data_IF_321622638627
#
_entry.id   IF_321622638627
#
_cell.length_a   1.000
_cell.length_b   1.000
_cell.length_c   1.000
_cell.angle_alpha   90.00
_cell.angle_beta   90.00
_cell.angle_gamma   90.00
#
_symmetry.space_group_name_H-M   'P 1'
#
loop_
_entity.id
_entity.type
_entity.pdbx_description
1 polymer ?
#
# COMPACT_ATOMS: atom_id res chain seq x y z
N UNK A 1 -6.31 23.53 -15.71
CA UNK A 1 -5.33 24.79 -16.03
C UNK A 1 -3.97 24.40 -15.64
N UNK A 2 -2.90 24.78 -16.66
CA UNK A 2 -1.40 24.19 -15.94
C UNK A 2 -1.28 25.58 -16.05
N UNK A 3 0.50 25.99 -15.14
CA UNK A 3 1.15 27.33 -15.20
C UNK A 3 2.44 26.87 -14.65
N UNK A 4 3.98 26.75 -14.85
CA UNK A 4 5.05 26.85 -15.03
C UNK A 4 5.64 28.04 -14.07
N UNK A 5 6.13 27.71 -13.18
CA UNK A 5 6.84 29.04 -12.41
C UNK A 5 8.58 28.56 -12.38
N UNK A 6 9.09 28.93 -13.23
CA UNK A 6 10.60 28.78 -13.05
C UNK A 6 11.12 30.00 -11.93
N UNK A 7 12.75 29.48 -10.90
CA UNK A 7 13.07 30.52 -9.81
C UNK A 7 12.03 31.24 -9.44
N UNK A 8 11.33 30.19 -8.58
CA UNK A 8 9.59 30.50 -8.05
C UNK A 8 10.04 30.38 -6.01
N UNK A 9 9.02 30.97 -5.29
CA UNK A 9 8.89 31.17 -3.69
C UNK A 9 7.32 30.34 -3.56
N UNK A 10 7.39 29.89 -2.44
CA UNK A 10 5.99 29.37 -2.16
C UNK A 10 4.94 30.24 -2.19
N UNK A 11 5.38 31.53 -1.72
CA UNK A 11 4.41 33.02 -1.98
C UNK A 11 3.74 33.06 -3.25
N UNK A 12 4.80 33.10 -4.23
CA UNK A 12 4.51 32.84 -5.73
C UNK A 12 3.69 31.74 -5.91
N UNK A 13 3.75 30.75 -5.90
CA UNK A 13 3.10 29.21 -5.95
C UNK A 13 1.40 29.66 -5.25
N UNK A 14 1.63 29.85 -4.01
CA UNK A 14 0.36 29.88 -3.56
C UNK A 14 -1.00 31.35 -4.31
N UNK A 15 -0.10 32.46 -4.72
CA UNK A 15 -0.56 33.58 -5.12
C UNK A 15 -0.61 32.48 -6.80
N UNK A 16 -0.77 31.85 -7.51
CA UNK A 16 -0.73 31.26 -8.25
C UNK A 16 -1.96 30.25 -8.51
N UNK A 17 -1.74 29.41 -7.76
CA UNK A 17 -3.46 28.67 -7.01
C UNK A 17 -4.39 29.38 -6.72
N UNK A 18 -4.29 30.53 -5.93
CA UNK A 18 -5.55 31.33 -5.61
C UNK A 18 -6.16 32.09 -7.06
N UNK A 19 -5.19 32.27 -7.81
CA UNK A 19 -5.62 32.49 -9.63
C UNK A 19 -5.99 31.50 -10.13
N UNK A 20 -5.50 30.68 -9.91
CA UNK A 20 -6.09 29.53 -10.78
C UNK A 20 -7.46 28.54 -10.40
N UNK A 21 -7.79 29.03 -9.34
CA UNK A 21 -9.00 28.46 -8.33
C UNK A 21 -10.28 29.79 -8.99
N UNK A 22 -9.44 30.88 -8.84
CA UNK A 22 -10.93 32.15 -9.33
C UNK A 22 -11.00 31.96 -11.01
N UNK A 23 -10.09 31.74 -11.74
CA UNK A 23 -10.03 31.11 -13.15
C UNK A 23 -10.80 30.40 -13.56
N UNK A 24 -10.60 29.54 -12.89
CA UNK A 24 -11.74 28.46 -13.13
C UNK A 24 -13.14 28.31 -12.29
N UNK A 25 -13.55 29.67 -11.75
CA UNK A 25 -15.24 29.59 -11.35
C UNK A 25 -15.26 28.95 -10.29
N UNK A 26 -14.36 28.14 -8.98
CA UNK A 26 -15.04 27.10 -8.07
C UNK A 26 -13.91 27.98 -6.68
N UNK A 27 -14.79 28.32 -6.23
CA UNK A 27 -14.25 29.16 -4.81
C UNK A 27 -13.68 28.15 -3.91
N UNK A 28 -14.12 26.92 -3.46
CA UNK A 28 -14.12 25.75 -2.65
C UNK A 28 -13.84 24.72 -3.43
N UNK A 29 -12.65 23.79 -2.96
CA UNK A 29 -12.91 22.39 -3.15
C UNK A 29 -12.85 21.66 -2.10
N UNK A 30 -13.45 20.63 -2.13
CA UNK A 30 -14.04 19.89 -0.94
C UNK A 30 -12.44 18.63 -0.72
N UNK A 31 -11.69 19.41 -0.60
CA UNK A 31 -10.19 18.43 -0.47
C UNK A 31 -10.39 18.14 1.20
N UNK A 32 -10.04 17.33 1.53
CA UNK A 32 -10.32 16.31 2.70
C UNK A 32 -8.95 16.13 3.44
N UNK A 33 -7.80 16.39 2.54
CA UNK A 33 -6.63 16.02 3.11
C UNK A 33 -5.45 16.37 2.39
N UNK A 34 -4.21 16.55 2.94
CA UNK A 34 -2.97 17.58 1.72
C UNK A 34 -2.06 15.89 1.42
N UNK A 35 -2.17 15.50 0.61
CA UNK A 35 -1.19 14.63 0.45
C UNK A 35 0.61 15.14 -0.71
N UNK A 36 1.30 14.86 0.43
CA UNK A 36 2.79 15.51 -0.30
C UNK A 36 3.83 13.93 -0.32
N UNK A 37 4.22 14.14 -1.86
CA UNK A 37 4.93 12.72 -2.64
C UNK A 37 6.19 13.29 -2.30
N UNK A 38 6.91 12.80 -1.87
CA UNK A 38 8.27 12.56 -1.97
C UNK A 38 8.93 11.57 -2.68
N UNK A 39 9.57 12.31 -3.75
CA UNK A 39 10.43 11.69 -4.77
C UNK A 39 11.44 12.18 -5.91
N UNK A 40 11.86 10.90 -6.61
CA UNK A 40 13.33 11.72 -7.35
C UNK A 40 12.62 12.01 -8.67
N UNK A 41 12.71 12.66 -9.98
CA UNK A 41 12.59 12.92 -11.09
C UNK A 41 11.75 11.52 -12.09
N UNK A 42 12.58 10.37 -12.00
CA UNK A 42 12.04 9.29 -12.50
C UNK A 42 11.23 8.39 -12.18
N UNK A 43 11.04 8.61 -10.94
CA UNK A 43 9.76 8.28 -9.99
C UNK A 43 8.37 9.03 -10.13
N UNK A 44 8.67 10.51 -10.72
CA UNK A 44 7.30 11.03 -10.40
C UNK A 44 6.48 11.56 -11.05
N UNK A 45 6.48 10.49 -12.45
CA UNK A 45 5.25 10.41 -12.82
C UNK A 45 4.40 9.09 -12.51
N UNK A 46 4.57 7.52 -12.12
CA UNK A 46 3.79 6.96 -11.98
C UNK A 46 3.46 7.24 -10.25
N UNK A 47 4.04 7.69 -9.19
CA UNK A 47 4.09 8.45 -8.28
C UNK A 47 2.59 9.32 -8.05
N UNK A 48 2.85 10.60 -9.40
CA UNK A 48 1.36 11.34 -9.24
C UNK A 48 0.46 10.36 -10.10
N UNK A 49 0.46 9.66 -10.71
CA UNK A 49 -0.50 9.13 -11.24
C UNK A 49 -1.42 8.05 -10.51
N UNK A 50 -0.46 7.54 -9.72
CA UNK A 50 -1.18 7.12 -8.67
C UNK A 50 -1.64 7.63 -7.59
N UNK A 51 -1.46 8.97 -7.45
CA UNK A 51 -2.25 9.78 -6.69
C UNK A 51 -3.44 10.63 -6.89
N UNK A 52 -3.04 10.50 -8.12
CA UNK A 52 -4.54 10.91 -9.41
C UNK A 52 -6.08 10.06 -8.86
N UNK A 53 -5.34 8.78 -9.64
CA UNK A 53 -6.13 7.90 -9.40
C UNK A 53 -6.75 7.25 -7.83
N UNK A 54 -5.80 7.94 -6.58
CA UNK A 54 -6.07 7.54 -5.62
C UNK A 54 -7.22 8.88 -5.33
N UNK A 55 -6.97 9.98 -5.60
CA UNK A 55 -7.74 10.58 -5.07
C UNK A 55 -9.31 11.30 -5.73
N UNK A 56 -9.78 10.05 -6.39
CA UNK A 56 -11.11 10.14 -6.98
C UNK A 56 -11.82 9.92 -5.39
N UNK A 57 -11.35 8.72 -4.86
CA UNK A 57 -12.03 8.63 -3.30
C UNK A 57 -11.60 9.21 -2.75
N UNK A 58 -10.56 9.88 -2.32
CA UNK A 58 -9.54 11.37 -1.56
C UNK A 58 -9.40 12.35 -2.10
N UNK A 59 -10.82 13.39 -2.53
CA UNK A 59 -10.09 14.50 -3.09
C UNK A 59 -9.06 15.58 -2.37
N UNK A 60 -8.23 15.37 -2.97
CA UNK A 60 -6.91 16.40 -2.17
C UNK A 60 -6.57 17.67 -2.64
N UNK A 61 -5.11 18.05 -1.61
CA UNK A 61 -4.51 19.01 -2.92
C UNK A 61 -3.15 17.64 -2.45
N UNK A 62 -2.62 17.50 -3.85
CA UNK A 62 -1.34 16.85 -4.00
C UNK A 62 -0.28 17.73 -4.46
N UNK A 63 0.96 17.45 -3.12
CA UNK A 63 2.24 18.30 -3.68
C UNK A 63 3.65 16.98 -3.64
N UNK A 64 3.76 17.37 -4.66
CA UNK A 64 4.77 16.47 -5.38
C UNK A 64 6.37 17.56 -4.97
N UNK A 65 6.95 16.43 -3.89
CA UNK A 65 8.21 16.91 -3.47
C UNK A 65 9.56 16.50 -4.73
N UNK A 66 9.90 16.76 -5.86
CA UNK A 66 10.60 16.36 -6.58
C UNK A 66 12.40 16.42 -6.04
N UNK A 67 13.18 16.13 -5.37
CA UNK A 67 14.55 16.72 -4.75
C UNK A 67 15.55 15.89 -5.62
N UNK A 68 15.79 16.92 -6.65
CA UNK A 68 16.89 16.88 -7.31
C UNK A 68 18.37 16.75 -7.03
N UNK A 69 18.94 15.71 -7.19
CA UNK A 69 20.97 15.25 -6.49
C UNK A 69 21.51 15.76 -7.58
N UNK A 70 22.16 17.32 -6.73
CA UNK A 70 23.03 17.61 -7.61
C UNK A 70 24.24 16.80 -8.13
N UNK A 71 24.55 17.06 -9.15
CA UNK A 71 25.32 15.67 -9.75
C UNK A 71 27.27 16.89 -9.82
N UNK A 72 26.79 17.88 -9.58
CA UNK A 72 28.67 18.55 -9.34
C UNK A 72 28.42 19.30 -7.88
N UNK A 73 29.55 19.96 -7.59
CA UNK A 73 29.37 20.81 -5.95
C UNK A 73 29.02 21.98 -6.54
N UNK A 74 29.05 22.59 -7.80
CA UNK A 74 28.64 23.65 -8.52
C UNK A 74 27.30 24.18 -8.67
N UNK A 75 26.57 22.73 -8.75
CA UNK A 75 25.28 22.54 -9.00
C UNK A 75 24.65 22.47 -7.29
N UNK A 76 25.75 22.40 -6.33
CA UNK A 76 24.90 22.17 -5.09
C UNK A 76 24.77 23.73 -4.68
N UNK A 77 25.38 24.74 -4.78
CA UNK A 77 25.63 26.09 -4.69
C UNK A 77 24.38 27.18 -5.21
N UNK A 78 23.71 26.40 -6.30
CA UNK A 78 22.56 26.77 -6.95
C UNK A 78 21.06 26.49 -6.70
N UNK A 79 21.16 26.64 -5.44
CA UNK A 79 19.39 26.80 -4.68
C UNK A 79 18.26 27.70 -5.41
N UNK A 80 17.60 26.46 -6.23
CA UNK A 80 16.29 26.75 -6.96
C UNK A 80 15.33 26.09 -6.95
N UNK A 81 13.98 27.24 -6.67
CA UNK A 81 13.07 26.08 -6.84
C UNK A 81 12.06 26.60 -8.06
N UNK A 82 11.92 25.38 -8.79
CA UNK A 82 10.66 25.53 -10.02
C UNK A 82 9.33 25.14 -9.24
N UNK A 83 8.28 25.51 -9.87
CA UNK A 83 6.95 24.41 -9.62
C UNK A 83 6.09 24.62 -10.88
N UNK A 84 5.39 23.57 -11.02
CA UNK A 84 4.09 23.62 -12.01
C UNK A 84 3.21 23.43 -11.24
N UNK A 85 2.31 24.28 -11.14
CA UNK A 85 0.31 24.39 -11.10
C UNK A 85 -0.29 24.00 -11.63
N UNK A 86 -1.36 22.88 -11.21
CA UNK A 86 -2.27 21.87 -12.17
C UNK A 86 -4.03 22.36 -11.01
N UNK A 87 -4.83 22.72 -11.81
CA UNK A 87 -5.80 22.79 -11.62
C UNK A 87 -7.01 22.50 -12.13
N UNK A 88 -8.12 22.06 -11.75
CA UNK A 88 -9.13 21.47 -12.33
C UNK A 88 -8.95 20.42 -13.29
N UNK A 89 -9.16 20.14 -14.79
CA UNK A 89 -8.78 18.23 -14.91
C UNK A 89 -7.38 17.87 -15.09
N UNK A 90 -6.90 19.12 -15.28
CA UNK A 90 -5.40 18.84 -15.17
C UNK A 90 -4.67 18.22 -13.61
N UNK A 91 -5.34 18.23 -12.73
CA UNK A 91 -4.92 17.82 -11.02
C UNK A 91 -5.98 17.00 -10.79
N UNK A 92 -6.51 16.06 -11.35
CA UNK A 92 -8.03 15.02 -11.36
C UNK A 92 -8.98 15.71 -10.60
N UNK A 93 -9.43 15.39 -9.51
CA UNK A 93 -10.29 15.59 -8.60
C UNK A 93 -10.30 16.97 -7.57
N UNK A 94 -8.99 17.69 -7.58
CA UNK A 94 -8.18 18.42 -7.00
C UNK A 94 -7.20 19.50 -6.96
N UNK A 95 -6.01 20.06 -6.46
CA UNK A 95 -5.14 20.66 -6.58
C UNK A 95 -4.15 20.28 -6.37
N UNK A 96 -2.94 20.15 -7.59
CA UNK A 96 -2.05 19.87 -7.83
C UNK A 96 -0.46 20.53 -8.43
N UNK A 97 0.64 20.58 -6.80
CA UNK A 97 1.92 20.96 -7.26
C UNK A 97 2.70 20.09 -7.52
N UNK A 98 3.72 20.63 -8.34
CA UNK A 98 4.70 19.36 -9.00
C UNK A 98 5.91 20.72 -8.76
N UNK A 99 6.61 20.62 -7.25
CA UNK A 99 7.86 21.14 -6.80
C UNK A 99 9.26 20.39 -7.63
N UNK A 100 10.41 21.28 -7.93
CA UNK A 100 11.80 20.89 -8.43
C UNK A 100 12.31 21.33 -7.76
N UNK A 101 13.32 20.97 -6.68
CA UNK A 101 14.04 21.65 -5.44
C UNK A 101 15.66 21.39 -5.75
N UNK A 102 16.10 22.05 -6.08
CA UNK A 102 17.76 22.22 -6.60
C UNK A 102 18.61 22.82 -5.75
N UNK A 103 19.78 22.62 -5.19
CA UNK A 103 20.70 22.75 -4.12
C UNK A 103 20.27 22.79 -2.76
N UNK A 104 20.57 23.63 -1.82
CA UNK A 104 20.01 23.82 -0.59
C UNK A 104 18.68 23.44 -0.88
N UNK A 105 17.71 23.71 -1.37
CA UNK A 105 16.21 24.10 -0.82
C UNK A 105 16.17 22.65 -0.76
N UNK A 106 16.75 21.46 -1.40
CA UNK A 106 15.62 20.64 -1.43
C UNK A 106 16.35 19.58 0.62
N UNK A 107 17.35 20.25 0.64
CA UNK A 107 17.59 19.91 2.76
C UNK A 107 16.43 20.70 3.17
N UNK A 108 15.64 22.02 2.43
CA UNK A 108 14.46 22.59 3.64
C UNK A 108 13.68 22.21 2.78
N UNK A 109 12.90 21.63 2.30
CA UNK A 109 11.99 20.89 1.70
C UNK A 109 10.69 21.70 2.22
N UNK A 110 10.72 21.35 3.56
CA UNK A 110 9.64 21.78 4.54
C UNK A 110 9.22 22.74 4.76
N UNK A 111 10.39 23.75 4.45
CA UNK A 111 9.96 25.45 4.70
C UNK A 111 9.15 25.63 3.20
N UNK A 112 9.49 25.07 2.52
CA UNK A 112 8.18 25.20 0.70
C UNK A 112 7.70 24.73 0.71
N UNK A 113 7.34 23.82 1.76
CA UNK A 113 5.48 22.78 1.64
C UNK A 113 4.69 23.29 2.74
N UNK A 114 5.20 23.86 3.95
CA UNK A 114 4.32 24.13 4.94
C UNK A 114 3.17 25.40 5.14
N UNK A 115 3.63 26.57 3.83
CA UNK A 115 2.41 27.44 3.50
C UNK A 115 1.79 27.24 2.15
N UNK A 116 2.08 26.11 1.88
CA UNK A 116 1.14 25.26 0.68
C UNK A 116 -0.05 24.38 1.35
N UNK A 117 0.56 23.82 2.40
CA UNK A 117 -0.63 22.87 3.04
C UNK A 117 -2.01 23.67 2.71
N UNK A 118 -3.14 22.87 3.23
CA UNK A 118 -4.62 22.99 3.91
C UNK A 118 -4.30 23.70 5.73
N UNK A 119 -4.69 24.26 5.59
CA UNK A 119 -4.94 24.78 6.76
C UNK A 119 -5.43 23.78 8.54
N UNK A 120 -6.73 23.26 7.78
CA UNK A 120 -7.76 22.63 8.47
C UNK A 120 -8.02 21.37 8.39
N UNK A 121 -6.97 20.43 7.36
CA UNK A 121 -6.83 18.95 6.41
C UNK A 121 -6.07 18.43 6.70
N UNK A 122 -5.75 17.25 7.43
CA UNK A 122 -4.45 16.28 7.64
C UNK A 122 -3.76 16.19 7.06
N UNK A 123 -2.73 16.11 6.98
CA UNK A 123 -1.54 15.81 6.12
C UNK A 123 -1.02 14.78 6.05
N UNK A 124 -1.00 13.78 4.97
CA UNK A 124 -0.17 12.56 4.45
C UNK A 124 0.90 13.47 3.64
N UNK A 125 1.95 12.48 4.17
CA UNK A 125 3.21 11.98 2.99
C UNK A 125 3.69 11.11 3.05
N UNK A 126 3.93 10.57 1.62
CA UNK A 126 4.41 9.18 1.11
C UNK A 126 5.17 9.50 0.44
N UNK A 127 6.10 8.55 0.53
CA UNK A 127 7.83 7.94 -0.26
C UNK A 127 7.36 6.79 -1.06
N UNK A 128 6.71 7.00 -2.31
CA UNK A 128 6.71 5.50 -3.16
C UNK A 128 8.39 5.09 -3.55
N UNK A 129 9.72 5.33 -3.28
CA UNK A 129 11.13 5.32 -3.32
C UNK A 129 11.97 6.08 -2.33
N UNK A 130 12.91 5.66 -2.21
CA UNK A 130 13.80 6.66 -1.63
C UNK A 130 13.23 7.11 -0.03
N UNK A 131 12.51 5.88 0.63
CA UNK A 131 12.30 6.93 2.14
C UNK A 131 13.29 7.63 2.83
N UNK A 132 13.34 7.60 3.50
CA UNK A 132 14.65 7.97 5.12
C UNK A 132 14.11 6.81 6.19
N UNK A 133 15.14 6.94 6.62
CA UNK A 133 15.60 5.45 7.87
C UNK A 133 14.48 5.82 8.71
N UNK A 134 14.49 7.08 9.25
CA UNK A 134 13.42 7.13 10.22
C UNK A 134 12.14 8.23 9.52
N UNK A 135 10.80 7.81 9.18
CA UNK A 135 9.42 8.91 8.54
C UNK A 135 9.35 9.95 9.57
N UNK A 136 9.52 10.08 10.82
CA UNK A 136 8.99 10.89 11.86
C UNK A 136 10.08 12.04 11.73
N UNK A 137 11.22 11.44 11.93
CA UNK A 137 12.15 12.52 12.18
C UNK A 137 12.44 13.49 11.09
N UNK A 138 11.92 13.10 9.47
CA UNK A 138 12.52 13.32 8.32
C UNK A 138 11.93 15.04 8.58
N UNK A 139 12.14 16.08 8.13
CA UNK A 139 11.81 17.53 8.17
C UNK A 139 10.10 17.29 7.83
N UNK A 140 9.87 16.63 6.45
CA UNK A 140 8.44 16.62 6.20
C UNK A 140 7.33 15.88 6.35
N UNK A 141 8.30 14.77 7.26
CA UNK A 141 7.32 13.81 8.10
C UNK A 141 6.55 14.15 9.20
N UNK A 142 7.65 14.91 10.15
CA UNK A 142 7.34 15.91 10.91
C UNK A 142 6.38 16.30 10.55
N UNK A 143 5.87 16.93 9.50
CA UNK A 143 4.33 17.93 8.91
C UNK A 143 3.24 17.06 9.17
N UNK A 144 3.08 15.55 9.22
CA UNK A 144 2.67 14.72 8.53
C UNK A 144 1.82 13.73 9.78
N UNK A 145 0.33 13.84 9.83
CA UNK A 145 -0.36 12.18 11.09
C UNK A 145 -0.26 10.98 10.35
N UNK A 146 -0.24 11.19 8.83
CA UNK A 146 0.07 9.88 8.75
C UNK A 146 1.61 9.64 7.62
N UNK A 147 2.06 8.62 7.75
CA UNK A 147 3.36 8.66 6.83
C UNK A 147 3.56 7.30 6.63
N UNK A 148 3.44 7.48 4.82
CA UNK A 148 3.02 6.15 4.14
C UNK A 148 5.11 5.46 3.40
N UNK A 149 5.45 4.50 4.08
CA UNK A 149 6.81 4.17 2.80
C UNK A 149 6.02 3.01 2.08
N UNK A 150 6.92 2.48 1.39
CA UNK A 150 6.73 1.19 0.55
C UNK A 150 8.16 0.00 0.75
N UNK A 151 8.57 -0.46 1.62
CA UNK A 151 9.60 -1.68 1.68
C UNK A 151 9.90 -2.17 -0.08
N UNK A 152 8.73 -2.45 -0.22
CA UNK A 152 8.59 -3.48 -1.81
C UNK A 152 9.52 -2.63 -2.48
N UNK A 153 9.59 -1.03 -2.77
CA UNK A 153 9.97 -0.75 -3.65
C UNK A 153 11.80 -0.14 -3.16
N UNK A 154 12.51 -0.86 -1.65
CA UNK A 154 13.65 -0.38 -1.53
C UNK A 154 14.89 -1.82 -1.85
N UNK A 155 16.13 -1.18 -1.95
CA UNK A 155 17.05 -2.11 -2.19
C UNK A 155 17.27 -3.08 -1.72
N UNK A 156 16.87 -3.26 -0.40
CA UNK A 156 16.54 -4.35 0.37
C UNK A 156 15.62 -4.04 1.15
N UNK A 157 14.50 -4.65 1.01
CA UNK A 157 13.32 -4.40 1.67
C UNK A 157 13.45 -5.24 3.19
N UNK A 158 14.45 -6.39 3.42
CA UNK A 158 14.62 -7.24 4.96
C UNK A 158 15.05 -6.02 5.88
N UNK A 159 16.05 -5.25 5.61
CA UNK A 159 16.75 -4.18 6.06
C UNK A 159 16.02 -3.21 6.37
N UNK A 160 15.22 -2.70 5.59
CA UNK A 160 14.10 -1.78 5.32
C UNK A 160 13.11 -2.08 6.74
N UNK A 161 12.76 -2.99 6.49
CA UNK A 161 11.65 -3.47 7.31
C UNK A 161 12.13 -3.46 9.00
N UNK A 162 13.56 -3.90 9.18
CA UNK A 162 14.26 -3.73 10.19
C UNK A 162 14.08 -2.19 11.15
N UNK A 163 14.54 -1.51 10.27
CA UNK A 163 14.88 -0.15 10.45
C UNK A 163 13.93 0.49 10.75
N UNK A 164 12.12 0.21 9.97
CA UNK A 164 11.61 0.62 10.65
C UNK A 164 10.85 0.35 11.80
N UNK A 165 10.92 -1.17 11.82
CA UNK A 165 10.44 -1.73 13.76
C UNK A 165 11.42 -0.90 14.96
N UNK A 166 12.83 -0.52 14.13
CA UNK A 166 13.35 -0.13 15.30
C UNK A 166 13.26 1.61 15.65
N UNK A 167 12.84 2.40 14.35
CA UNK A 167 11.79 3.86 14.32
C UNK A 167 10.73 3.87 14.61
N UNK A 168 9.66 3.03 14.55
CA UNK A 168 8.64 3.18 14.64
C UNK A 168 7.35 4.13 15.38
N UNK A 169 6.84 5.25 14.91
CA UNK A 169 5.94 6.02 15.41
C UNK A 169 4.87 5.99 15.36
N UNK A 170 3.72 6.28 16.29
CA UNK A 170 2.10 6.34 15.61
C UNK A 170 2.20 6.77 14.22
N UNK A 171 1.09 6.66 13.17
CA UNK A 171 0.88 7.32 12.40
C UNK A 171 1.97 6.61 10.97
N UNK A 172 3.02 5.94 11.28
CA UNK A 172 3.90 5.15 10.17
C UNK A 172 2.86 4.07 9.47
N UNK A 173 3.39 3.43 8.79
CA UNK A 173 2.57 2.63 7.62
C UNK A 173 3.32 2.79 6.14
N UNK A 174 3.57 1.17 5.60
CA UNK A 174 3.66 0.57 4.88
C UNK A 174 3.25 0.21 3.92
N UNK A 175 3.41 0.21 2.71
CA UNK A 175 2.50 -0.22 1.66
C UNK A 175 2.61 -1.91 1.31
N UNK A 176 3.47 -2.54 1.80
CA UNK A 176 3.85 -4.13 1.85
C UNK A 176 2.89 -4.36 3.03
N UNK A 177 2.39 -3.73 3.49
CA UNK A 177 1.58 -4.35 4.68
C UNK A 177 0.18 -4.23 4.17
N UNK A 178 0.11 -2.71 3.55
CA UNK A 178 -1.59 -2.54 3.05
C UNK A 178 -1.40 -3.96 1.75
N UNK A 179 -0.41 -4.40 1.35
CA UNK A 179 -0.65 -5.33 -0.14
C UNK A 179 -1.48 -6.73 0.26
N UNK A 180 -0.93 -6.65 1.81
CA UNK A 180 -1.30 -8.22 2.47
C UNK A 180 -2.85 -7.79 3.00
N UNK A 181 -3.49 -6.79 3.53
CA UNK A 181 -4.88 -6.79 3.55
C UNK A 181 -5.84 -8.00 3.61
N UNK A 182 -6.10 -7.78 2.19
CA UNK A 182 -6.83 -9.12 1.58
C UNK A 182 -6.68 -10.44 2.18
N UNK A 183 -5.27 -10.64 2.15
CA UNK A 183 -4.79 -12.15 2.89
C UNK A 183 -4.99 -12.29 4.00
N UNK A 184 -4.85 -10.84 4.96
CA UNK A 184 -5.37 -11.13 6.23
C UNK A 184 -6.91 -11.21 6.59
N UNK A 185 -7.64 -10.81 5.69
CA UNK A 185 -8.99 -11.04 5.93
C UNK A 185 -9.48 -11.95 5.44
N UNK A 186 -8.88 -12.63 4.39
CA UNK A 186 -9.21 -13.85 4.16
C UNK A 186 -9.10 -15.50 4.35
N UNK A 187 -7.78 -14.83 5.71
CA UNK A 187 -7.20 -16.04 6.84
C UNK A 187 -8.27 -16.01 7.90
N UNK A 188 -8.23 -15.08 8.53
CA UNK A 188 -9.35 -14.73 9.06
C UNK A 188 -10.37 -15.43 9.32
N UNK A 189 -11.42 -14.82 8.05
CA UNK A 189 -12.18 -15.21 7.93
C UNK A 189 -12.18 -16.69 7.73
N UNK A 190 -11.14 -17.11 7.79
CA UNK A 190 -11.43 -18.81 7.19
C UNK A 190 -11.80 -19.48 8.89
N UNK A 191 -10.33 -19.33 9.57
CA UNK A 191 -10.56 -19.60 11.39
C UNK A 191 -11.66 -19.12 11.68
N UNK A 192 -12.53 -18.29 11.25
CA UNK A 192 -13.83 -18.11 11.46
C UNK A 192 -14.96 -18.90 11.11
N UNK A 193 -14.23 -19.59 10.31
CA UNK A 193 -15.20 -20.88 9.72
C UNK A 193 -15.05 -22.60 10.63
N UNK A 194 -13.83 -22.52 11.55
CA UNK A 194 -13.71 -23.85 11.78
C UNK A 194 -12.91 -23.82 13.17
N UNK A 195 -13.75 -24.28 14.39
CA UNK A 195 -13.45 -24.59 15.59
C UNK A 195 -12.07 -25.08 15.49
N UNK A 196 -11.05 -24.53 15.91
CA UNK A 196 -9.53 -25.24 15.61
C UNK A 196 -8.46 -24.70 16.40
N UNK A 197 -7.84 -25.73 16.91
CA UNK A 197 -6.28 -24.81 17.50
C UNK A 197 -5.72 -24.95 16.30
N UNK A 198 -4.67 -24.14 15.99
CA UNK A 198 -3.56 -23.49 14.56
C UNK A 198 -2.31 -23.87 15.85
N UNK A 199 -2.06 -24.89 14.78
CA UNK A 199 -0.65 -25.45 15.20
C UNK A 199 0.74 -25.12 15.21
N UNK A 200 1.19 -25.07 13.57
CA UNK A 200 1.99 -23.98 12.68
C UNK A 200 1.36 -23.46 11.55
N UNK A 201 2.12 -22.58 10.94
CA UNK A 201 1.69 -21.73 9.93
C UNK A 201 3.57 -22.21 8.62
N UNK A 202 2.94 -21.97 7.25
CA UNK A 202 3.83 -21.36 6.74
C UNK A 202 3.70 -20.71 6.09
N UNK A 203 4.24 -19.63 5.48
CA UNK A 203 4.09 -18.50 4.22
C UNK A 203 4.61 -18.41 3.25
N UNK A 204 4.65 -18.55 1.66
CA UNK A 204 5.42 -18.82 0.71
C UNK A 204 4.95 -17.45 -0.11
N UNK A 205 6.29 -17.16 -0.90
CA UNK A 205 6.55 -16.05 -1.36
C UNK A 205 7.62 -16.02 -2.50
N UNK A 206 7.72 -14.70 -3.22
CA UNK A 206 9.41 -14.14 -3.62
C UNK A 206 10.16 -14.04 -2.57
N UNK A 207 11.63 -14.26 -2.91
CA UNK A 207 12.39 -13.91 -2.37
C UNK A 207 12.67 -12.97 -1.48
N UNK A 208 12.81 -12.30 -0.19
CA UNK A 208 13.07 -11.25 0.16
C UNK A 208 11.91 -9.90 0.14
N UNK A 209 10.79 -10.77 -0.15
CA UNK A 209 9.59 -9.86 -0.36
C UNK A 209 8.67 -9.43 0.94
N UNK A 210 8.88 -8.26 1.55
CA UNK A 210 8.57 -8.10 2.87
C UNK A 210 7.18 -8.07 3.23
N UNK A 211 5.65 -8.56 2.17
CA UNK A 211 4.73 -8.80 2.35
C UNK A 211 4.72 -10.65 2.82
N UNK A 212 5.61 -11.00 2.79
CA UNK A 212 5.80 -12.51 3.25
C UNK A 212 6.17 -12.27 4.51
N UNK A 213 7.18 -11.53 5.31
CA UNK A 213 7.99 -11.69 6.36
C UNK A 213 7.02 -10.64 7.30
N UNK A 214 6.25 -9.77 7.04
CA UNK A 214 4.83 -9.25 7.71
C UNK A 214 4.00 -10.04 7.96
N UNK A 215 3.67 -11.21 6.63
CA UNK A 215 2.35 -11.87 7.03
C UNK A 215 2.79 -12.67 7.74
N UNK A 216 4.07 -13.14 7.81
CA UNK A 216 4.12 -14.58 8.91
C UNK A 216 4.50 -13.86 10.09
N UNK A 217 4.92 -12.78 10.40
CA UNK A 217 5.32 -11.58 12.25
C UNK A 217 3.44 -11.57 12.45
N UNK A 218 2.59 -11.19 11.72
CA UNK A 218 1.33 -10.78 12.29
C UNK A 218 0.71 -12.71 12.63
N UNK A 219 0.80 -13.12 11.74
CA UNK A 219 0.11 -14.58 12.18
C UNK A 219 1.44 -15.23 13.68
N UNK A 220 2.45 -15.04 13.67
CA UNK A 220 3.30 -15.40 14.53
C UNK A 220 2.86 -14.73 16.22
N UNK A 221 2.74 -13.36 15.67
CA UNK A 221 2.11 -12.26 16.79
C UNK A 221 0.72 -12.62 16.93
N UNK A 222 -0.46 -12.50 16.27
CA UNK A 222 -1.64 -13.27 16.85
C UNK A 222 -1.80 -14.46 17.15
N UNK A 223 -1.45 -15.81 16.56
CA UNK A 223 -1.76 -17.29 17.38
C UNK A 223 -0.51 -17.84 17.81
N UNK A 224 0.59 -16.87 18.38
CA UNK A 224 1.77 -17.61 19.40
C UNK A 224 2.12 -18.79 18.50
N UNK A 225 1.81 -19.17 17.35
CA UNK A 225 2.39 -20.19 16.84
C UNK A 225 3.88 -20.09 16.20
N UNK A 226 4.94 -21.41 15.51
CA UNK A 226 6.10 -20.95 14.95
C UNK A 226 5.22 -20.97 13.71
N UNK A 227 6.04 -19.72 12.95
CA UNK A 227 5.16 -20.03 11.43
C UNK A 227 6.78 -19.90 10.40
N UNK A 228 6.71 -20.46 9.62
CA UNK A 228 7.99 -20.45 8.28
C UNK A 228 7.45 -19.89 7.71
N UNK A 229 8.57 -19.91 6.74
CA UNK A 229 9.08 -18.84 5.28
C UNK A 229 9.27 -19.37 4.10
N UNK A 230 8.62 -20.17 3.08
CA UNK A 230 9.26 -20.87 1.88
C UNK A 230 9.33 -19.78 0.84
N UNK A 231 10.42 -20.22 -0.11
CA UNK A 231 10.73 -19.25 -1.18
C UNK A 231 9.79 -20.32 -2.65
N UNK A 232 8.93 -19.02 -3.07
CA UNK A 232 8.07 -19.20 -4.09
C UNK A 232 8.68 -19.13 -5.46
N UNK A 233 8.66 -19.25 -6.83
CA UNK A 233 9.31 -18.93 -7.93
C UNK A 233 7.97 -17.64 -8.64
N UNK A 234 7.09 -17.33 -7.73
CA UNK A 234 6.00 -16.47 -8.56
C UNK A 234 6.04 -15.41 -7.72
N UNK A 235 5.33 -14.37 -8.60
CA UNK A 235 6.07 -12.62 -8.36
C UNK A 235 4.97 -12.22 -6.52
N UNK A 236 5.41 -11.80 -5.67
CA UNK A 236 4.80 -11.63 -4.67
C UNK A 236 4.50 -12.68 -3.75
N UNK A 237 3.01 -12.67 -2.69
CA UNK A 237 2.72 -13.84 -1.87
C UNK A 237 2.12 -14.79 -2.77
N UNK A 238 2.19 -16.10 -2.81
CA UNK A 238 1.52 -17.37 -3.62
C UNK A 238 0.81 -18.39 -2.85
N UNK A 239 1.01 -18.46 -1.34
CA UNK A 239 0.78 -19.64 -0.32
C UNK A 239 0.72 -19.41 1.11
N UNK A 240 -0.64 -19.51 1.91
CA UNK A 240 -0.32 -19.72 3.55
C UNK A 240 -0.91 -21.04 3.53
N UNK A 241 -0.57 -21.68 4.49
CA UNK A 241 -0.74 -22.96 4.84
C UNK A 241 -0.95 -23.20 6.66
N UNK A 242 -1.32 -23.13 7.16
CA UNK A 242 -1.96 -23.40 8.38
C UNK A 242 -2.17 -24.71 9.09
N UNK A 243 -1.51 -25.50 9.50
CA UNK A 243 -1.87 -26.58 10.33
C UNK A 243 -2.43 -26.18 11.78
N UNK A 244 -3.85 -27.23 11.65
CA UNK A 244 -4.61 -26.78 12.65
C UNK A 244 -4.71 -28.70 13.43
N UNK A 245 -5.52 -28.62 14.47
CA UNK A 245 -5.82 -29.59 15.41
C UNK A 245 -6.95 -30.80 14.11
N UNK A 246 -7.93 -29.72 13.13
CA UNK A 246 -9.10 -30.78 12.34
C UNK A 246 -8.45 -30.21 11.00
N UNK A 247 -7.45 -29.98 10.92
CA UNK A 247 -6.44 -30.26 9.25
C UNK A 247 -6.03 -29.00 9.20
N UNK A 248 -5.16 -29.15 7.43
CA UNK A 248 -5.03 -27.79 6.70
C UNK A 248 -5.94 -26.69 6.54
N UNK A 249 -5.35 -25.78 6.87
CA UNK A 249 -5.86 -24.22 6.48
C UNK A 249 -5.06 -23.86 5.45
N UNK A 250 -5.89 -23.62 3.69
CA UNK A 250 -4.59 -23.29 2.86
C UNK A 250 -5.38 -22.03 1.88
N UNK A 251 -4.50 -21.51 1.78
CA UNK A 251 -4.81 -20.31 0.53
C UNK A 251 -3.85 -20.51 -0.53
N UNK A 252 -4.08 -20.45 -1.68
CA UNK A 252 -3.15 -21.01 -2.30
C UNK A 252 -3.31 -19.68 -3.57
N UNK A 253 -2.55 -18.83 -4.08
CA UNK A 253 -3.01 -18.17 -5.33
C UNK A 253 -1.56 -18.71 -6.39
N UNK A 254 -1.88 -19.22 -7.55
CA UNK A 254 -0.80 -19.57 -8.23
C UNK A 254 -0.83 -18.53 -9.57
N UNK A 255 -1.88 -17.84 -10.23
CA UNK A 255 -1.85 -17.03 -10.71
C UNK A 255 -3.03 -15.73 -11.04
N UNK A 256 -2.83 -14.75 -11.60
CA UNK A 256 -3.45 -14.11 -12.54
C UNK A 256 -5.00 -13.23 -11.14
N UNK A 257 -5.03 -13.83 -10.04
CA UNK A 257 -5.55 -12.91 -8.94
C UNK A 257 -6.80 -13.51 -8.11
N UNK A 258 -7.14 -14.87 -8.77
CA UNK A 258 -7.92 -15.30 -8.24
C UNK A 258 -7.19 -16.44 -7.05
N UNK A 259 -7.30 -17.06 -5.98
CA UNK A 259 -6.62 -17.85 -5.08
C UNK A 259 -7.81 -18.82 -4.90
N UNK A 260 -7.27 -20.30 -4.30
CA UNK A 260 -8.08 -21.17 -3.82
C UNK A 260 -8.05 -21.22 -2.55
N UNK A 261 -9.08 -21.49 -1.72
CA UNK A 261 -9.29 -21.67 -0.31
C UNK A 261 -9.76 -22.72 0.07
N UNK A 262 -8.50 -23.95 0.42
CA UNK A 262 -9.06 -24.65 0.69
C UNK A 262 -9.35 -25.12 2.50
N UNK A 263 -10.37 -25.99 3.02
CA UNK A 263 -10.56 -25.98 4.08
C UNK A 263 -10.63 -27.74 4.36
N UNK A 264 -10.29 -28.57 5.19
CA UNK A 264 -10.74 -29.94 5.78
C UNK A 264 -12.05 -30.33 5.96
N UNK A 265 -13.00 -31.10 4.91
CA UNK A 265 -13.93 -31.49 5.01
C UNK A 265 -15.14 -30.56 4.43
N UNK A 266 -14.34 -29.36 3.74
CA UNK A 266 -15.29 -28.88 2.66
C UNK A 266 -14.81 -28.36 1.40
N UNK A 267 -15.63 -28.16 0.41
CA UNK A 267 -15.10 -28.20 -0.85
C UNK A 267 -14.62 -26.80 -1.27
N UNK A 268 -13.75 -26.68 -2.38
CA UNK A 268 -12.50 -25.56 -2.20
C UNK A 268 -13.52 -24.29 -2.91
N UNK A 269 -12.91 -23.53 -2.49
CA UNK A 269 -13.15 -21.83 -2.62
C UNK A 269 -12.42 -21.03 -3.95
N UNK A 270 -13.03 -20.74 -4.68
CA UNK A 270 -12.43 -19.46 -5.34
C UNK A 270 -12.51 -18.03 -5.06
N UNK A 271 -11.56 -17.81 -4.53
CA UNK A 271 -11.02 -16.42 -3.80
C UNK A 271 -11.32 -15.22 -4.80
N UNK A 272 -11.20 -13.73 -4.69
CA UNK A 272 -10.97 -13.08 -5.43
C UNK A 272 -9.67 -12.42 -4.59
N UNK A 273 -8.11 -12.60 -4.96
CA UNK A 273 -7.25 -12.10 -4.16
C UNK A 273 -5.90 -11.47 -5.25
N UNK A 274 -6.53 -10.57 -5.92
CA UNK A 274 -6.09 -10.12 -7.07
C UNK A 274 -4.50 -9.48 -6.33
N UNK A 275 -3.69 -9.08 -7.19
CA UNK A 275 -2.72 -8.20 -7.17
C UNK A 275 -2.90 -7.07 -7.03
N UNK A 276 -2.90 -5.71 -6.05
CA UNK A 276 -3.45 -4.42 -6.26
C UNK A 276 -2.22 -3.01 -6.59
N UNK A 277 -2.74 -2.55 -7.32
CA UNK A 277 -2.10 -1.51 -7.97
C UNK A 277 -1.91 -0.45 -6.60
N UNK A 278 -0.58 -0.04 -7.05
CA UNK A 278 -0.29 1.11 -5.66
C UNK A 278 -0.96 2.21 -5.52
N UNK A 279 -1.86 3.43 -6.78
CA UNK A 279 -3.18 3.47 -6.46
C UNK A 279 -4.12 3.14 -5.71
N UNK A 280 -5.15 1.79 -5.66
CA UNK A 280 -5.86 0.63 -4.60
C UNK A 280 -5.00 0.78 -2.97
N UNK A 281 -3.48 0.63 -3.04
CA UNK A 281 -2.91 0.60 -1.55
C UNK A 281 -3.17 1.87 -1.02
N UNK A 282 -2.50 2.66 -2.03
CA UNK A 282 -2.66 4.33 -1.40
C UNK A 282 -4.25 5.15 -0.98
N UNK A 283 -4.82 4.67 -1.76
CA UNK A 283 -6.69 4.91 -1.75
C UNK A 283 -6.72 4.00 -0.47
N UNK A 284 -6.80 3.28 -0.29
CA UNK A 284 -6.71 2.13 1.26
C UNK A 284 -6.09 2.84 2.55
N UNK A 285 -4.73 3.43 2.44
CA UNK A 285 -4.19 4.24 3.25
C UNK A 285 -4.54 5.74 3.97
N UNK A 286 -5.81 6.19 2.86
CA UNK A 286 -6.11 7.53 2.76
C UNK A 286 -7.81 7.09 3.17
N UNK A 287 -7.97 6.36 3.85
CA UNK A 287 -9.72 5.82 4.19
C UNK A 287 -9.27 6.28 5.69
N UNK A 288 -8.33 6.13 6.31
CA UNK A 288 -7.94 5.78 7.50
C UNK A 288 -6.46 5.86 8.30
N UNK A 289 -6.32 7.20 8.75
CA UNK A 289 -5.22 8.04 9.42
C UNK A 289 -4.79 7.64 10.62
N UNK A 290 -5.89 7.01 11.14
CA UNK A 290 -4.96 6.66 12.39
C UNK A 290 -4.22 5.55 12.66
N UNK A 291 -3.20 5.47 13.65
CA UNK A 291 -2.41 4.35 13.82
C UNK A 291 -3.01 2.85 13.71
N UNK A 292 -2.04 2.09 13.08
CA UNK A 292 -2.47 0.68 12.95
C UNK A 292 -1.71 0.25 13.79
N UNK A 293 -2.22 -0.27 14.81
CA UNK A 293 -2.01 -0.89 16.12
C UNK A 293 -1.47 -2.63 15.94
N UNK A 294 -1.96 -3.26 14.97
CA UNK A 294 -1.79 -4.29 14.25
C UNK A 294 -0.45 -3.93 13.73
N UNK A 295 -0.40 -3.21 12.82
CA UNK A 295 0.47 -3.04 11.84
C UNK A 295 2.07 -2.71 12.99
N UNK A 296 1.71 -2.09 14.31
CA UNK A 296 2.95 -1.93 14.94
C UNK A 296 3.02 -3.30 15.67
N UNK A 297 2.25 -4.15 15.99
CA UNK A 297 2.39 -5.48 16.48
C UNK A 297 3.06 -6.44 16.27
N UNK A 298 2.56 -6.81 15.17
CA UNK A 298 3.34 -6.87 13.43
C UNK A 298 4.93 -6.88 13.20
N UNK A 299 5.13 -5.86 13.20
CA UNK A 299 6.56 -4.83 12.93
C UNK A 299 7.41 -5.25 13.83
N UNK A 300 6.83 -4.83 15.60
CA UNK A 300 7.51 -5.10 16.80
C UNK A 300 7.77 -6.42 16.92
N UNK A 301 7.72 -7.22 16.55
CA UNK A 301 7.34 -9.08 16.85
C UNK A 301 8.61 -9.12 16.17
N UNK A 302 9.18 -8.88 15.25
CA UNK A 302 10.63 -9.06 14.19
C UNK A 302 11.11 -9.61 14.04
N UNK A 303 11.50 -9.38 12.44
CA UNK A 303 11.87 -10.27 11.50
C UNK A 303 12.79 -11.85 11.50
N UNK A 304 13.65 -10.84 13.02
CA UNK A 304 14.51 -12.16 13.21
C UNK A 304 13.89 -13.32 14.11
N UNK A 305 12.92 -12.80 14.84
CA UNK A 305 12.10 -13.76 16.02
C UNK A 305 11.56 -14.75 15.23
N UNK A 306 10.85 -14.89 13.62
CA UNK A 306 10.51 -15.91 13.07
C UNK A 306 11.20 -17.07 12.63
N UNK A 307 11.05 -18.14 12.90
CA UNK A 307 11.56 -19.33 13.52
C UNK A 307 11.91 -20.44 12.00
N UNK A 308 13.51 -20.63 11.84
CA UNK A 308 13.95 -20.88 10.80
C UNK A 308 14.17 -20.31 9.64
N UNK A 309 15.45 -20.28 9.15
CA UNK A 309 15.90 -19.69 7.92
C UNK A 309 15.17 -20.35 6.67
N UNK A 310 15.10 -19.59 5.91
CA UNK A 310 14.23 -19.65 4.38
C UNK A 310 14.43 -21.00 3.78
N UNK A 311 13.75 -21.70 4.11
CA UNK A 311 13.53 -23.48 3.33
C UNK A 311 12.87 -23.61 2.10
N UNK A 312 13.87 -23.97 0.89
CA UNK A 312 13.28 -23.57 -0.33
C UNK A 312 12.28 -24.55 -0.61
N UNK A 313 11.20 -24.62 -1.01
CA UNK A 313 10.03 -25.58 -1.04
C UNK A 313 10.61 -26.79 -1.80
N UNK A 314 10.43 -28.08 -1.37
CA UNK A 314 10.91 -29.10 -2.30
C UNK A 314 9.76 -29.25 -3.83
N UNK A 315 10.49 -28.82 -4.22
CA UNK A 315 9.50 -28.78 -6.01
C UNK A 315 8.76 -29.45 -6.20
N UNK A 316 7.62 -29.31 -6.76
CA UNK A 316 6.13 -30.15 -6.52
C UNK A 316 6.37 -30.67 -8.57
N UNK A 317 6.92 -31.43 -8.17
CA UNK A 317 7.05 -32.36 -9.45
C UNK A 317 5.87 -33.42 -9.72
N UNK A 318 4.63 -32.49 -9.95
CA UNK A 318 3.71 -33.41 -10.84
C UNK A 318 3.88 -34.76 -11.38
N UNK A 319 4.24 -35.58 -11.18
CA UNK A 319 4.38 -36.70 -12.10
C UNK A 319 3.06 -37.11 -13.32
N UNK A 320 2.69 -36.42 -13.93
CA UNK A 320 1.18 -36.85 -14.76
C UNK A 320 1.80 -38.17 -15.12
N UNK A 321 1.05 -38.94 -14.87
CA UNK A 321 1.24 -40.53 -16.04
C UNK A 321 1.32 -40.28 -17.31
N UNK A 322 2.64 -40.90 -18.33
CA UNK A 322 2.68 -41.12 -19.22
C UNK A 322 1.55 -42.11 -19.80
N UNK A 323 1.21 -41.60 -20.99
CA UNK A 323 0.11 -42.50 -21.89
C UNK A 323 0.65 -42.43 -23.47
N UNK A 324 1.17 -43.81 -23.50
CA UNK A 324 1.99 -44.17 -24.80
C UNK A 324 1.80 -43.46 -26.16
N UNK A 325 2.06 -43.09 -26.94
CA UNK A 325 2.25 -42.60 -28.02
C UNK A 325 3.32 -43.32 -29.12
N UNK A 326 2.56 -43.75 -29.97
CA UNK A 326 3.16 -44.08 -30.84
C UNK A 326 2.97 -43.56 -32.60
N UNK A 327 3.57 -42.85 -33.16
CA UNK A 327 3.32 -42.18 -33.70
C UNK A 327 2.57 -42.36 -35.40
N UNK A 328 1.69 -40.97 -35.58
CA UNK A 328 1.11 -40.90 -36.97
C UNK A 328 0.77 -39.40 -37.07
N UNK A 329 1.04 -38.67 -38.54
CA UNK A 329 0.82 -38.21 -39.12
C UNK A 329 0.05 -36.12 -38.57
N UNK A 330 1.29 -34.74 -39.07
CA UNK A 330 0.32 -33.88 -39.07
C UNK A 330 -0.54 -33.85 -39.73
N UNK A 331 -1.44 -32.95 -39.55
CA UNK A 331 -1.58 -31.22 -41.39
C UNK A 331 -1.48 -30.05 -40.23
N UNK A 332 -1.39 -29.66 -41.13
CA UNK A 332 -0.97 -28.13 -41.49
C UNK A 332 -2.36 -27.15 -40.20
N UNK A 333 -1.32 -26.34 -39.92
CA UNK A 333 -2.86 -24.93 -39.46
C UNK A 333 -2.71 -23.50 -40.50
N UNK A 334 -3.94 -23.45 -40.72
CA UNK A 334 -4.30 -22.33 -41.66
C UNK A 334 -5.38 -21.40 -40.98
N UNK A 335 -4.85 -20.16 -40.91
CA UNK A 335 -5.20 -19.20 -40.45
C UNK A 335 -6.26 -18.67 -41.13
N UNK A 336 -7.18 -17.83 -40.98
CA UNK A 336 -8.40 -17.15 -41.92
C UNK A 336 -7.41 -15.68 -41.54
N UNK A 337 -8.09 -14.73 -42.82
CA UNK A 337 -7.29 -13.48 -42.57
C UNK A 337 -8.45 -12.45 -42.16
N UNK A 338 -7.96 -11.05 -41.76
CA UNK A 338 -8.76 -10.27 -41.28
C UNK A 338 -8.92 -8.91 -42.48
N UNK A 339 -9.61 -7.93 -41.50
CA UNK A 339 -9.99 -6.44 -42.32
C UNK A 339 -11.35 -6.60 -43.54
N UNK A 340 -12.06 -5.72 -43.59
CA UNK A 340 -11.66 -4.29 -43.16
C UNK A 340 -12.61 -3.57 -42.46
N UNK A 341 -12.62 -2.23 -41.83
CA UNK A 341 -13.05 -0.96 -41.51
C UNK A 341 -13.73 -0.58 -42.58
N UNK A 342 -15.56 0.05 -41.87
CA UNK A 342 -16.43 0.58 -42.31
C UNK A 342 -17.49 1.53 -41.46
N UNK A 343 -17.04 3.32 -41.60
CA UNK A 343 -17.85 4.07 -40.74
C UNK A 343 -18.99 4.61 -41.52
N UNK A 344 -20.19 5.00 -40.58
CA UNK A 344 -20.59 5.95 -40.96
C UNK A 344 -20.82 6.58 -39.89
N UNK A 345 -21.66 8.00 -39.31
CA UNK A 345 -21.72 8.93 -40.61
C UNK A 345 -23.51 9.85 -39.78
N UNK A 346 -23.20 10.89 -39.64
CA UNK A 346 -23.92 11.65 -38.50
C UNK A 346 -25.35 11.85 -38.90
N UNK A 347 -26.35 11.95 -37.87
CA UNK A 347 -27.57 12.67 -37.27
C UNK A 347 -28.18 12.35 -35.95
N UNK A 348 -28.39 12.90 -35.14
CA UNK A 348 -29.34 14.30 -35.09
C UNK A 348 -30.61 14.18 -34.31
N UNK A 349 -31.07 15.02 -33.24
CA UNK A 349 -31.90 15.55 -32.92
C UNK A 349 -32.25 15.20 -31.28
N UNK A 350 -33.70 16.09 -30.70
CA UNK A 350 -33.98 16.20 -29.24
C UNK A 350 -34.27 14.66 -28.40
N UNK A 351 -35.06 14.83 -26.80
CA UNK A 351 -34.67 15.72 -26.02
C UNK A 351 -35.76 15.80 -25.06
N UNK A 352 -35.97 15.62 -23.83
CA UNK A 352 -36.49 16.40 -22.60
C UNK A 352 -35.97 16.23 -21.26
N UNK A 353 -35.61 17.53 -20.48
CA UNK A 353 -36.96 17.50 -19.96
C UNK A 353 -37.58 17.44 -19.01
N UNK A 354 -37.41 17.75 -17.15
CA UNK A 354 -38.06 17.46 -16.01
C UNK A 354 -36.82 17.18 -14.92
N UNK A 355 -36.84 17.89 -13.70
CA UNK A 355 -37.67 18.83 -12.86
C UNK A 355 -38.37 17.86 -12.42
N UNK A 356 -39.14 17.69 -11.03
CA UNK A 356 -37.90 18.41 -9.81
C UNK A 356 -38.24 17.38 -8.80
N UNK A 357 -37.90 17.93 -7.09
CA UNK A 357 -38.35 19.15 -6.34
C UNK A 357 -37.03 19.28 -5.40
N UNK A 358 -36.32 20.03 -4.15
CA UNK A 358 -35.96 20.41 -3.28
C UNK A 358 -36.40 19.98 -2.17
N UNK A 359 -35.90 19.53 -1.16
CA UNK A 359 -35.81 19.97 0.85
C UNK A 359 -35.43 18.79 1.78
N UNK A 360 -34.36 19.06 2.64
CA UNK A 360 -34.35 20.48 3.36
C UNK A 360 -34.34 20.19 4.75
N UNK A 361 -33.36 20.98 5.71
CA UNK A 361 -33.34 21.24 6.94
C UNK A 361 -32.94 20.03 8.11
N UNK A 362 -31.54 20.55 8.81
CA UNK A 362 -30.89 20.40 9.62
C UNK A 362 -31.97 20.66 10.93
N UNK A 363 -31.31 20.41 12.60
CA UNK A 363 -30.31 21.00 13.29
C UNK A 363 -30.12 19.62 14.27
N UNK A 364 -28.85 20.39 15.02
CA UNK A 364 -27.89 20.00 16.20
C UNK A 364 -28.16 20.07 17.61
N UNK A 365 -27.61 18.90 18.07
CA UNK A 365 -27.88 19.16 19.79
C UNK A 365 -26.18 18.31 20.19
N UNK A 366 -26.11 18.52 21.62
CA UNK A 366 -24.19 18.65 21.75
C UNK A 366 -23.91 18.12 23.39
N UNK A 367 -23.14 18.31 23.72
CA UNK A 367 -22.34 17.82 24.91
C UNK A 367 -21.85 16.23 25.22
N UNK A 368 -20.67 16.15 25.45
CA UNK A 368 -20.42 15.36 26.40
C UNK A 368 -20.30 13.84 26.89
N UNK A 369 -19.10 13.04 27.18
CA UNK A 369 -18.48 12.58 28.53
C UNK A 369 -17.68 11.71 28.24
N UNK A 370 -16.32 11.58 29.36
CA UNK A 370 -15.80 10.93 29.27
C UNK A 370 -15.64 9.94 30.23
N UNK A 371 -14.54 9.27 30.04
CA UNK A 371 -14.14 7.71 31.55
C UNK A 371 -13.58 7.04 30.24
N UNK A 372 -12.28 6.55 31.10
CA UNK A 372 -12.77 6.29 32.72
C UNK A 372 -12.04 4.99 32.96
N UNK A 373 -11.33 4.33 31.97
CA UNK A 373 -11.09 2.68 32.30
C UNK A 373 -9.68 2.36 32.74
N UNK A 374 -9.84 2.03 34.38
CA UNK A 374 -8.72 1.07 34.69
C UNK A 374 -8.40 -0.02 34.35
N UNK A 375 -7.09 -0.45 34.23
CA UNK A 375 -6.90 -1.81 33.52
C UNK A 375 -6.89 -2.64 34.61
N UNK A 376 -7.65 -4.10 34.31
CA UNK A 376 -7.06 -5.02 35.06
C UNK A 376 -6.42 -5.56 35.62
N UNK A 377 -6.36 -5.76 36.49
CA UNK A 377 -4.87 -6.35 36.99
C UNK A 377 -5.29 -8.09 37.24
N UNK A 378 -4.56 -9.19 36.33
CA UNK A 378 -5.08 -10.42 36.27
C UNK A 378 -3.54 -10.53 35.14
N UNK A 379 -2.49 -9.38 34.99
CA UNK A 379 -1.88 -9.95 33.78
C UNK A 379 -0.52 -10.47 34.36
N UNK A 380 -0.48 -10.87 35.29
CA UNK A 380 1.31 -10.80 36.60
C UNK A 380 1.80 -12.50 36.33
N UNK A 381 0.53 -13.14 36.19
CA UNK A 381 0.89 -14.55 36.08
C UNK A 381 1.07 -15.62 34.84
N UNK A 382 2.26 -14.94 33.64
CA UNK A 382 2.32 -15.60 32.21
C UNK A 382 3.78 -15.89 32.26
N UNK A 383 4.26 -17.07 31.99
CA UNK A 383 6.02 -17.29 31.59
C UNK A 383 6.05 -16.67 30.23
N UNK A 384 7.21 -16.21 30.77
CA UNK A 384 8.36 -15.51 29.23
C UNK A 384 8.85 -16.65 28.55
N UNK A 385 8.90 -16.33 27.20
CA UNK A 385 9.50 -17.16 25.85
C UNK A 385 11.02 -18.32 26.39
N UNK A 386 11.78 -17.77 27.62
CA UNK A 386 13.11 -17.88 27.89
C UNK A 386 13.03 -19.44 28.66
N UNK A 387 11.77 -19.67 28.91
CA UNK A 387 11.03 -20.71 29.98
C UNK A 387 10.61 -22.14 29.11
N UNK A 388 10.31 -22.01 28.01
CA UNK A 388 9.86 -23.10 27.15
C UNK A 388 11.09 -24.20 26.31
N UNK A 389 10.52 -25.62 26.68
CA UNK A 389 11.67 -26.34 26.96
C UNK A 389 12.19 -26.77 25.33
N UNK A 390 12.85 -27.10 24.91
CA UNK A 390 13.30 -27.25 23.61
C UNK A 390 12.87 -29.10 23.13
N UNK A 391 12.13 -29.00 22.15
CA UNK A 391 11.49 -30.16 21.54
C UNK A 391 12.25 -31.32 21.13
N UNK A 392 12.06 -32.39 21.40
CA UNK A 392 13.36 -33.41 20.95
C UNK A 392 12.77 -34.09 19.66
N UNK A 393 13.97 -34.07 18.45
CA UNK A 393 13.43 -34.01 17.17
C UNK A 393 12.88 -35.93 17.25
N UNK A 394 12.13 -36.14 16.09
CA UNK A 394 11.27 -37.13 16.35
C UNK A 394 12.38 -38.29 15.49
N UNK A 395 12.53 -39.73 15.73
CA UNK A 395 13.82 -40.00 15.21
C UNK A 395 12.80 -40.90 14.06
N UNK A 396 13.40 -40.70 12.58
CA UNK A 396 12.74 -41.42 11.37
C UNK A 396 12.44 -42.88 11.74
N UNK A 397 11.67 -43.63 11.13
CA UNK A 397 11.64 -44.73 10.79
C UNK A 397 12.25 -45.23 9.66
#
# INVERSE_FOLDING_TARGET
>A
MKTDLTDTTASKINKALVKARRAIGTPAVGMVLTLVIVTDEENAYDALKSANDASREHPSRTIVVIKRVSRSPRDRTKSRLDAEVRVGADAGTGETVVLRLYGEVADHAQSVVLPLLLPDAPVVVWWPVNAPLDPARDPLGALAQRRVTDSYAAEKPIDELRTRADNYEPGDTDLAWTRITPWRSMLAAALDQVDCEVISAEVQGEQYNPSVELLAMWLADRLHVHVRRGVSAGPGLNEVRMLTSTGPIRLYRPNGGLALLTLEDQPDRAVALKRRETSELLAEELRRLDPDDTYASALRFGVDRLGGGLTAAPGSTGTAPAVDAAPGREPSLALPPALPTRSPGATSSAGSTGSSVSAGSTPSADSSVSAGSTPSADDDERPTPAQMPPVKKAATP
#
